data_IF_463733707980
#
_entry.id   IF_463733707980
#
_cell.length_a   1.000
_cell.length_b   1.000
_cell.length_c   1.000
_cell.angle_alpha   90.00
_cell.angle_beta   90.00
_cell.angle_gamma   90.00
#
_symmetry.space_group_name_H-M   'P 1'
#
loop_
_entity.id
_entity.type
_entity.pdbx_description
1 polymer ?
#
# COMPACT_ATOMS: atom_id res chain seq x y z
N UNK A 1 19.08 10.50 -17.77
CA UNK A 1 17.74 9.88 -17.28
C UNK A 1 16.62 10.50 -17.17
N UNK A 2 16.61 11.35 -18.43
CA UNK A 2 15.36 12.31 -18.02
C UNK A 2 14.10 12.11 -18.25
N UNK A 3 13.80 11.08 -19.13
CA UNK A 3 12.40 10.44 -19.44
C UNK A 3 12.54 9.44 -18.29
N UNK A 4 12.91 8.76 -17.16
CA UNK A 4 12.48 8.25 -16.07
C UNK A 4 12.01 9.28 -14.98
N UNK A 5 12.96 10.54 -15.02
CA UNK A 5 12.19 12.01 -14.15
C UNK A 5 11.02 12.18 -14.15
N UNK A 6 10.18 12.41 -15.90
CA UNK A 6 9.38 12.98 -16.02
C UNK A 6 8.34 12.05 -15.37
N UNK A 7 8.77 10.56 -16.27
CA UNK A 7 7.84 9.74 -15.71
C UNK A 7 7.28 9.64 -14.41
N UNK A 8 8.00 9.73 -13.30
CA UNK A 8 7.72 9.61 -12.12
C UNK A 8 7.14 11.19 -11.97
N UNK A 9 7.46 11.90 -12.14
CA UNK A 9 6.86 13.48 -11.88
C UNK A 9 5.51 13.57 -12.72
N UNK A 10 4.92 12.87 -13.83
CA UNK A 10 3.97 12.37 -14.07
C UNK A 10 3.15 11.56 -13.06
N UNK A 11 3.88 10.99 -12.61
CA UNK A 11 2.81 10.18 -11.61
C UNK A 11 2.81 10.49 -10.45
N UNK A 12 3.74 11.22 -10.10
CA UNK A 12 3.24 12.41 -8.39
C UNK A 12 2.18 13.24 -8.74
N UNK A 13 1.95 13.98 -9.91
CA UNK A 13 0.76 15.05 -10.44
C UNK A 13 -0.22 14.00 -10.35
N UNK A 14 -0.43 12.60 -10.69
CA UNK A 14 -1.66 12.29 -11.38
C UNK A 14 -1.96 11.57 -10.30
N UNK A 15 -1.31 11.14 -9.15
CA UNK A 15 -1.74 11.13 -7.79
C UNK A 15 -2.02 12.16 -6.77
N UNK A 16 -1.67 13.17 -7.26
CA UNK A 16 -2.12 14.42 -6.29
C UNK A 16 -3.44 14.97 -6.50
N UNK A 17 -3.78 14.83 -8.19
CA UNK A 17 -4.79 15.58 -9.01
C UNK A 17 -6.17 14.51 -8.33
N UNK A 18 -6.05 13.40 -8.23
CA UNK A 18 -6.85 11.84 -7.92
C UNK A 18 -6.98 11.98 -6.09
N UNK A 19 -5.93 12.77 -5.49
CA UNK A 19 -6.28 13.03 -4.09
C UNK A 19 -7.25 13.89 -3.58
N UNK A 20 -6.68 15.17 -4.52
CA UNK A 20 -7.75 16.10 -4.42
C UNK A 20 -9.05 16.35 -4.39
N UNK A 21 -9.43 14.90 -5.49
CA UNK A 21 -10.78 14.86 -5.81
C UNK A 21 -11.39 13.89 -4.48
N UNK A 22 -10.45 13.22 -3.82
CA UNK A 22 -10.58 12.42 -2.60
C UNK A 22 -11.02 11.05 -2.90
N UNK A 23 -9.80 10.89 -4.37
CA UNK A 23 -9.83 9.62 -4.76
C UNK A 23 -8.50 9.16 -4.50
N UNK A 24 -7.99 7.20 -4.20
CA UNK A 24 -6.77 7.36 -4.46
C UNK A 24 -6.66 7.02 -5.80
N UNK A 25 -5.34 6.70 -5.97
CA UNK A 25 -4.90 5.89 -7.94
C UNK A 25 -3.68 4.80 -7.70
N UNK A 26 -3.74 3.84 -7.66
CA UNK A 26 -3.04 2.81 -8.09
C UNK A 26 -2.53 2.73 -9.44
N UNK A 27 -1.62 3.83 -9.60
CA UNK A 27 -1.08 3.23 -11.49
C UNK A 27 -0.52 1.81 -11.81
N UNK A 28 -0.26 1.30 -10.65
CA UNK A 28 0.93 -0.26 -10.96
C UNK A 28 -0.13 -0.90 -11.11
N UNK A 29 -1.00 -0.96 -9.77
CA UNK A 29 -2.43 -2.22 -10.22
C UNK A 29 -2.88 -2.15 -11.13
N UNK A 30 -3.29 -0.79 -11.54
CA UNK A 30 -3.68 -0.79 -13.65
C UNK A 30 -2.95 -1.20 -14.31
N UNK A 31 -1.61 -0.75 -14.52
CA UNK A 31 -0.71 -1.29 -15.26
C UNK A 31 -0.49 -2.57 -15.09
N UNK A 32 -0.72 -3.51 -14.22
CA UNK A 32 -0.62 -4.74 -14.20
C UNK A 32 -1.89 -5.36 -14.98
N UNK A 33 -2.95 -5.10 -14.13
CA UNK A 33 -4.11 -5.49 -15.05
C UNK A 33 -4.31 -5.71 -17.01
N UNK A 34 -4.01 -4.10 -17.10
CA UNK A 34 -3.56 -4.09 -18.46
C UNK A 34 -2.65 -5.06 -18.99
N UNK A 35 -1.62 -4.84 -18.54
CA UNK A 35 -0.75 -5.85 -19.42
C UNK A 35 -1.17 -7.16 -19.15
N UNK A 36 -1.24 -8.02 -17.68
CA UNK A 36 -2.13 -9.55 -18.17
C UNK A 36 -3.18 -9.64 -18.99
N UNK A 37 -4.23 -8.76 -18.92
CA UNK A 37 -5.45 -8.73 -19.93
C UNK A 37 -4.93 -8.99 -21.78
N UNK A 38 -3.89 -8.49 -22.00
CA UNK A 38 -3.08 -8.19 -23.04
C UNK A 38 -2.38 -9.52 -23.18
N UNK A 39 -2.39 -10.29 -22.35
CA UNK A 39 -1.34 -11.68 -22.58
C UNK A 39 -2.26 -12.42 -22.53
N UNK A 40 -3.39 -12.48 -22.58
CA UNK A 40 -4.54 -13.84 -21.88
C UNK A 40 -3.65 -14.88 -21.54
N UNK A 41 -2.94 -14.98 -20.40
CA UNK A 41 -2.21 -15.92 -19.59
C UNK A 41 -2.76 -15.33 -18.46
N UNK A 42 -3.54 -14.04 -17.67
CA UNK A 42 -4.28 -13.71 -16.41
C UNK A 42 -4.56 -15.04 -15.75
N UNK A 43 -5.26 -16.30 -16.17
CA UNK A 43 -5.95 -17.25 -15.54
C UNK A 43 -5.30 -17.89 -14.94
N UNK A 44 -3.94 -18.52 -15.38
CA UNK A 44 -2.77 -19.27 -14.60
C UNK A 44 -2.82 -18.65 -13.43
N UNK A 45 -1.92 -17.47 -12.59
CA UNK A 45 -2.21 -17.31 -11.61
C UNK A 45 -3.36 -16.78 -10.22
N UNK A 46 -4.80 -16.86 -10.98
CA UNK A 46 -5.67 -16.64 -9.69
C UNK A 46 -5.70 -15.04 -9.02
N UNK A 47 -4.86 -14.20 -9.82
CA UNK A 47 -4.25 -12.97 -8.96
C UNK A 47 -5.55 -12.25 -9.83
N UNK A 48 -6.14 -11.85 -9.25
CA UNK A 48 -7.62 -10.24 -9.25
C UNK A 48 -7.43 -9.21 -8.07
N UNK A 49 -7.24 -8.15 -8.84
CA UNK A 49 -7.40 -7.21 -8.05
C UNK A 49 -8.61 -6.53 -7.72
N UNK A 50 -8.71 -6.37 -6.25
CA UNK A 50 -10.07 -6.15 -6.32
C UNK A 50 -10.76 -4.21 -7.22
N UNK A 51 -12.12 -4.20 -7.29
CA UNK A 51 -12.19 -3.14 -7.90
C UNK A 51 -12.69 -1.96 -6.92
N UNK A 52 -12.11 -0.59 -7.80
CA UNK A 52 -11.79 0.12 -6.82
C UNK A 52 -13.50 0.51 -6.01
N UNK A 53 -14.51 0.44 -7.26
CA UNK A 53 -15.92 0.78 -6.36
C UNK A 53 -15.93 -0.13 -5.13
N UNK A 54 -15.82 -1.82 -5.13
CA UNK A 54 -15.69 -2.26 -3.96
C UNK A 54 -14.75 -2.03 -2.80
N UNK A 55 -13.59 -1.52 -3.23
CA UNK A 55 -12.66 -1.00 -2.24
C UNK A 55 -13.20 -0.21 -1.19
N UNK A 56 -14.01 1.30 -2.08
CA UNK A 56 -14.17 1.89 -1.13
C UNK A 56 -15.66 1.83 -0.95
N UNK A 57 -16.50 0.85 -1.08
CA UNK A 57 -17.47 -0.33 -0.21
C UNK A 57 -17.42 -0.39 0.88
N UNK A 58 -16.12 -0.79 0.69
CA UNK A 58 -15.18 -1.65 2.17
C UNK A 58 -14.76 -0.89 3.05
N UNK A 59 -14.07 0.11 2.54
CA UNK A 59 -13.79 1.62 3.55
C UNK A 59 -15.27 1.68 4.29
N UNK A 60 -16.22 2.12 3.72
CA UNK A 60 -16.94 2.75 3.95
C UNK A 60 -17.97 1.84 5.43
N UNK A 61 -18.04 0.63 4.85
CA UNK A 61 -18.55 -0.14 6.32
C UNK A 61 -17.76 -0.48 7.17
N UNK A 62 -16.30 -0.50 7.23
CA UNK A 62 -15.08 -0.33 7.90
C UNK A 62 -15.48 0.61 8.88
N UNK A 63 -15.82 1.65 8.39
CA UNK A 63 -15.93 3.14 9.31
C UNK A 63 -16.97 3.16 9.75
N UNK A 64 -17.98 2.44 9.94
CA UNK A 64 -19.19 2.66 10.03
C UNK A 64 -19.24 2.25 11.61
N UNK A 65 -18.47 1.08 11.95
CA UNK A 65 -18.59 0.22 13.29
C UNK A 65 -17.43 0.05 14.03
N UNK A 66 -16.58 0.58 13.79
CA UNK A 66 -15.34 0.61 14.81
C UNK A 66 -15.34 1.51 15.39
N UNK A 67 -15.07 1.42 17.09
CA UNK A 67 -14.72 2.42 17.80
C UNK A 67 -12.94 2.28 17.61
N UNK A 68 -12.40 3.23 17.12
CA UNK A 68 -11.25 3.38 16.87
C UNK A 68 -10.49 3.22 18.23
N UNK A 69 -9.54 1.93 18.26
CA UNK A 69 -9.13 1.08 19.66
C UNK A 69 -7.69 1.79 19.06
N UNK A 70 -6.74 2.66 20.34
CA UNK A 70 -5.81 2.93 20.11
C UNK A 70 -4.76 1.91 20.54
N UNK A 71 -3.78 1.48 19.77
CA UNK A 71 -2.97 0.56 20.04
C UNK A 71 -1.78 1.38 20.49
N UNK A 72 -0.55 0.62 21.26
CA UNK A 72 0.67 1.15 21.47
C UNK A 72 0.65 2.40 20.96
N UNK A 73 1.25 3.31 21.19
CA UNK A 73 1.46 4.43 20.73
C UNK A 73 0.66 5.35 20.24
N UNK A 74 -0.90 5.27 20.10
CA UNK A 74 -1.61 6.29 19.97
C UNK A 74 -2.24 5.85 18.48
N UNK A 75 -1.87 4.93 17.55
CA UNK A 75 -1.71 4.67 16.71
C UNK A 75 -2.82 3.69 16.22
N UNK A 76 -4.16 4.02 15.08
CA UNK A 76 -4.93 2.78 14.89
C UNK A 76 -4.01 1.83 13.29
N UNK A 77 -4.15 0.61 13.65
CA UNK A 77 -3.79 -0.49 12.83
C UNK A 77 -4.75 -0.92 12.16
N UNK A 78 -4.16 -0.75 11.00
CA UNK A 78 -5.29 -1.26 9.62
C UNK A 78 -4.54 -2.06 8.98
N UNK A 79 -5.04 -3.17 8.71
CA UNK A 79 -4.06 -4.73 8.28
C UNK A 79 -4.73 -5.38 6.99
N UNK A 80 -4.19 -5.44 5.89
CA UNK A 80 -4.56 -6.30 5.01
C UNK A 80 -3.74 -7.23 4.72
N UNK A 81 -4.05 -9.01 4.88
CA UNK A 81 -3.27 -9.95 4.80
C UNK A 81 -3.28 -10.30 3.49
N UNK A 82 -3.68 -9.85 2.68
CA UNK A 82 -3.38 -10.35 0.77
C UNK A 82 -3.81 -8.95 -0.07
N UNK A 83 -3.19 -7.80 0.48
CA UNK A 83 -3.31 -6.69 0.23
C UNK A 83 -3.18 -6.22 -1.47
N UNK A 84 -2.39 -7.16 -2.83
CA UNK A 84 -1.87 -6.99 -3.91
C UNK A 84 -1.65 -5.80 -3.96
N UNK A 85 -2.25 -4.87 -4.81
CA UNK A 85 -1.30 -3.28 -5.09
C UNK A 85 -1.65 -2.43 -4.04
N UNK A 86 -2.02 -2.92 -2.34
CA UNK A 86 -2.40 -2.03 -1.36
C UNK A 86 -4.05 -1.06 -1.93
N UNK A 87 -4.75 -1.69 -2.92
CA UNK A 87 -6.16 -0.67 -3.55
C UNK A 87 -6.88 -0.53 -2.39
N UNK A 88 -7.51 -1.59 -1.47
CA UNK A 88 -8.44 -2.02 -0.33
C UNK A 88 -8.24 -0.62 0.76
N UNK A 89 -6.34 -0.81 0.93
CA UNK A 89 -5.68 0.09 2.21
C UNK A 89 -5.92 1.31 1.62
N UNK A 90 -5.91 2.21 0.16
CA UNK A 90 -5.54 3.07 -0.42
C UNK A 90 -6.71 3.51 -0.47
N UNK A 91 -8.30 3.01 -0.44
CA UNK A 91 -9.39 3.26 -0.31
C UNK A 91 -10.11 3.73 0.99
N UNK A 92 -9.14 3.32 2.05
CA UNK A 92 -9.52 3.10 3.79
C UNK A 92 -8.72 4.30 3.64
N UNK A 93 -7.43 4.69 3.51
CA UNK A 93 -7.14 6.22 3.63
C UNK A 93 -7.39 7.18 2.99
N UNK A 94 -8.13 7.07 2.03
CA UNK A 94 -8.25 8.62 1.23
C UNK A 94 -10.01 8.52 2.31
N UNK A 95 -10.86 7.61 2.33
CA UNK A 95 -11.90 8.07 3.55
C UNK A 95 -11.63 8.52 4.61
N UNK A 96 -10.24 8.32 5.13
CA UNK A 96 -9.98 8.87 6.64
C UNK A 96 -9.70 9.91 6.23
N UNK A 97 -8.80 10.13 5.61
CA UNK A 97 -8.33 11.86 5.16
C UNK A 97 -8.57 12.52 4.37
N UNK A 98 -9.31 12.40 3.87
CA UNK A 98 -10.49 13.08 2.67
C UNK A 98 -10.83 14.80 3.24
N UNK A 99 -11.14 14.48 4.62
CA UNK A 99 -11.65 15.85 5.57
C UNK A 99 -10.72 16.60 6.05
N UNK A 100 -9.96 15.53 6.68
CA UNK A 100 -8.25 16.15 7.37
C UNK A 100 -7.78 15.29 7.03
N UNK A 101 -6.50 15.65 6.48
CA UNK A 101 -5.54 15.36 6.28
C UNK A 101 -4.43 15.13 7.56
N UNK A 102 -4.35 15.53 8.70
CA UNK A 102 -3.70 15.67 9.78
C UNK A 102 -4.03 14.01 10.32
N UNK A 103 -5.20 13.78 9.64
CA UNK A 103 -5.42 12.41 10.37
C UNK A 103 -4.54 10.94 9.51
N UNK A 104 -3.62 11.63 8.74
CA UNK A 104 -2.97 10.62 7.96
C UNK A 104 -1.83 10.36 9.45
N UNK A 105 -1.42 10.72 10.01
CA UNK A 105 -0.86 10.19 10.98
C UNK A 105 -1.10 9.80 12.64
N UNK A 106 -2.72 9.62 12.52
CA UNK A 106 -3.20 8.52 13.45
C UNK A 106 -2.84 7.19 12.66
N UNK A 107 -2.44 6.91 11.82
CA UNK A 107 -2.89 5.44 11.19
C UNK A 107 -1.57 4.79 10.61
N UNK A 108 -1.47 3.66 11.26
CA UNK A 108 -0.15 2.70 10.75
C UNK A 108 -0.93 1.40 9.94
N UNK A 109 -0.76 1.48 8.79
CA UNK A 109 -1.37 0.38 7.73
C UNK A 109 0.13 -0.89 7.44
N UNK A 110 -0.68 -2.19 8.10
CA UNK A 110 0.16 -3.02 8.14
C UNK A 110 -0.47 -4.27 6.74
N UNK A 111 0.47 -4.28 5.95
CA UNK A 111 -0.26 -4.91 4.16
C UNK A 111 0.91 -6.47 4.49
N UNK A 112 0.30 -7.25 4.03
CA UNK A 112 1.14 -8.38 3.25
C UNK A 112 0.46 -8.94 1.99
N UNK A 113 1.69 -9.48 1.51
CA UNK A 113 0.92 -10.39 0.20
C UNK A 113 2.26 -11.54 -0.73
N UNK A 114 2.03 -12.70 -0.66
CA UNK A 114 2.64 -13.50 -1.27
C UNK A 114 3.83 -13.66 -2.15
N UNK A 115 2.91 -12.72 -3.22
CA UNK A 115 3.97 -11.84 -3.99
C UNK A 115 4.99 -10.71 -3.89
N UNK A 116 6.01 -11.07 -4.30
CA UNK A 116 7.07 -10.08 -4.37
C UNK A 116 7.10 -8.37 -4.85
N UNK A 117 6.72 -8.93 -6.46
CA UNK A 117 6.06 -8.11 -7.26
C UNK A 117 5.07 -6.72 -6.61
N UNK A 118 4.34 -7.70 -6.45
CA UNK A 118 2.93 -6.88 -5.70
C UNK A 118 2.98 -6.58 -4.40
N UNK A 119 4.18 -7.01 -3.38
CA UNK A 119 4.37 -5.91 -2.55
C UNK A 119 5.10 -4.90 -2.91
N UNK A 120 5.86 -4.97 -3.57
CA UNK A 120 6.59 -3.87 -4.29
C UNK A 120 5.72 -2.67 -4.67
N UNK A 121 4.13 -2.97 -5.62
CA UNK A 121 3.57 -2.19 -6.01
C UNK A 121 2.76 -1.34 -5.09
N UNK A 122 2.66 -2.12 -3.86
CA UNK A 122 1.90 -1.90 -2.68
C UNK A 122 2.69 -1.31 -2.11
N UNK A 123 3.76 -1.13 -1.89
CA UNK A 123 5.09 -0.32 -0.88
C UNK A 123 5.19 1.07 -1.35
N UNK A 124 5.13 1.16 -3.03
CA UNK A 124 5.22 2.15 -4.24
C UNK A 124 3.95 2.71 -3.75
N UNK A 125 2.63 1.80 -3.97
CA UNK A 125 1.38 3.07 -3.83
C UNK A 125 1.13 3.58 -2.42
N UNK A 126 1.46 2.67 -1.53
CA UNK A 126 1.43 3.87 0.36
C UNK A 126 2.30 4.76 0.20
N UNK A 127 3.79 4.48 -0.16
CA UNK A 127 4.50 5.95 -0.14
C UNK A 127 4.26 7.27 -0.49
N UNK A 128 3.62 6.89 -1.58
CA UNK A 128 3.10 7.96 -2.96
C UNK A 128 1.71 8.96 -2.28
N UNK A 129 1.46 8.40 -1.26
CA UNK A 129 0.18 8.08 -0.79
C UNK A 129 0.31 8.97 0.97
N UNK A 130 1.33 9.14 1.11
CA UNK A 130 1.65 9.57 2.00
C UNK A 130 1.64 8.66 3.39
N UNK A 131 1.55 7.67 3.43
CA UNK A 131 0.88 6.18 4.67
C UNK A 131 1.54 5.47 4.92
N UNK A 132 1.77 5.85 6.11
CA UNK A 132 2.37 4.98 7.26
C UNK A 132 2.44 3.68 7.47
N UNK A 133 3.58 2.82 7.23
CA UNK A 133 3.23 1.29 7.56
C UNK A 133 4.31 0.71 7.19
N UNK A 134 3.63 -0.69 7.07
CA UNK A 134 4.88 -1.77 6.11
C UNK A 134 4.14 -3.02 5.10
N UNK A 135 4.99 -3.28 4.65
CA UNK A 135 4.23 -4.48 4.12
C UNK A 135 5.04 -5.69 3.69
N UNK A 136 4.55 -6.88 4.24
CA UNK A 136 4.97 -8.14 4.38
C UNK A 136 5.48 -8.76 3.08
N UNK A 137 6.07 -9.41 2.72
CA UNK A 137 6.31 -10.91 1.75
C UNK A 137 6.68 -11.52 2.02
N UNK A 138 5.23 -12.12 2.21
CA UNK A 138 5.17 -13.46 3.05
C UNK A 138 3.96 -14.50 2.68
N UNK A 139 4.13 -15.45 2.71
CA UNK A 139 2.99 -16.91 3.11
C UNK A 139 2.02 -16.09 4.59
N UNK A 140 1.08 -15.31 4.29
CA UNK A 140 0.23 -15.54 5.37
C UNK A 140 -0.57 -16.46 6.41
N UNK A 141 -0.60 -17.82 5.61
CA UNK A 141 -1.13 -19.07 6.00
C UNK A 141 -0.38 -19.69 7.00
N UNK A 142 1.02 -19.98 6.21
CA UNK A 142 1.91 -21.05 6.62
C UNK A 142 3.05 -20.17 7.61
N UNK A 143 3.02 -18.73 7.53
CA UNK A 143 3.92 -17.86 8.43
C UNK A 143 5.74 -18.12 8.14
N UNK A 144 6.27 -18.45 7.25
CA UNK A 144 7.46 -18.27 7.45
C UNK A 144 8.02 -17.54 7.39
N UNK A 145 9.65 -17.23 7.52
CA UNK A 145 10.29 -16.20 7.34
C UNK A 145 10.00 -15.27 5.96
N UNK A 146 9.70 -13.94 6.33
CA UNK A 146 9.28 -13.19 4.93
C UNK A 146 10.56 -12.87 4.31
N UNK A 147 9.96 -12.79 2.88
CA UNK A 147 11.26 -12.61 2.29
C UNK A 147 11.80 -11.28 1.98
N UNK A 148 10.82 -9.75 2.23
CA UNK A 148 10.96 -9.05 2.43
C UNK A 148 10.35 -8.53 3.30
N UNK A 149 10.37 -7.38 3.42
CA UNK A 149 9.59 -6.09 4.64
C UNK A 149 10.15 -4.59 4.10
N UNK A 150 8.85 -3.90 3.99
CA UNK A 150 9.26 -2.73 2.99
C UNK A 150 8.33 -1.82 4.34
N UNK A 151 9.24 -1.16 4.81
CA UNK A 151 9.06 -0.02 5.62
C UNK A 151 8.66 1.09 5.02
N UNK A 152 7.17 1.72 5.23
CA UNK A 152 6.65 2.96 4.28
C UNK A 152 6.32 4.41 5.28
N UNK A 153 7.59 5.07 4.90
CA UNK A 153 7.38 6.63 5.58
C UNK A 153 7.54 6.33 7.13
N UNK A 154 8.67 5.85 7.72
CA UNK A 154 8.96 5.98 9.16
C UNK A 154 9.55 7.05 9.75
N UNK A 155 10.14 7.84 8.86
CA UNK A 155 10.68 9.20 9.36
C UNK A 155 10.04 10.24 8.08
N UNK A 156 8.53 10.92 9.19
CA UNK A 156 8.69 12.01 8.36
C UNK A 156 9.28 13.35 8.73
N UNK A 157 9.97 13.84 7.60
CA UNK A 157 11.28 14.61 7.45
C UNK A 157 10.13 16.02 7.63
N UNK A 158 10.40 16.96 8.61
CA UNK A 158 9.67 18.14 8.46
C UNK A 158 9.46 18.78 7.22
N UNK A 159 8.21 19.52 6.83
CA UNK A 159 7.68 20.09 5.82
C UNK A 159 8.88 21.18 5.72
N UNK A 160 10.06 21.82 4.57
CA UNK A 160 9.04 21.51 2.94
C UNK A 160 10.25 20.40 2.30
N UNK A 161 10.28 19.45 2.66
CA UNK A 161 11.03 18.31 2.44
C UNK A 161 10.44 17.37 1.99
N UNK A 162 9.23 17.15 2.37
CA UNK A 162 8.28 16.00 1.90
C UNK A 162 8.91 14.56 1.61
N UNK A 163 9.63 14.44 1.76
CA UNK A 163 10.61 12.64 1.20
C UNK A 163 9.77 12.25 1.74
N UNK A 164 9.34 11.25 1.08
CA UNK A 164 8.23 10.05 1.26
C UNK A 164 9.58 8.74 0.78
N UNK A 165 9.66 7.58 2.19
CA UNK A 165 10.84 7.22 1.88
C UNK A 165 10.25 5.62 1.97
N UNK A 166 10.85 4.81 1.42
CA UNK A 166 11.41 3.14 1.42
C UNK A 166 12.00 2.31 2.33
N UNK A 167 12.06 1.85 3.03
CA UNK A 167 13.22 1.30 3.90
C UNK A 167 12.89 -0.16 3.74
N UNK A 168 14.09 -0.71 2.99
CA UNK A 168 13.53 -3.12 3.00
C UNK A 168 14.73 -3.55 3.55
N UNK A 169 13.66 -4.30 4.34
CA UNK A 169 14.92 -5.41 4.85
C UNK A 169 14.78 -6.50 4.44
N UNK A 170 15.81 -7.39 4.45
CA UNK A 170 15.80 -8.89 3.50
C UNK A 170 15.92 -9.98 4.86
N UNK A 171 15.13 -10.25 5.98
CA UNK A 171 15.36 -11.24 6.79
C UNK A 171 15.85 -12.26 6.23
N UNK A 172 16.86 -12.84 7.04
CA UNK A 172 18.02 -13.95 6.85
C UNK A 172 16.83 -15.38 7.76
N UNK A 173 17.34 -16.13 6.36
CA UNK A 173 16.65 -17.27 6.80
C UNK A 173 17.60 -17.75 7.74
N UNK A 174 16.61 -18.23 9.13
CA UNK A 174 17.67 -19.02 10.37
C UNK A 174 18.05 -20.35 9.81
N UNK A 175 19.11 -20.77 9.46
CA UNK A 175 19.33 -21.22 9.21
C UNK A 175 19.36 -22.90 10.26
N UNK A 176 18.22 -24.11 9.79
CA UNK A 176 18.05 -24.81 10.60
C UNK A 176 19.69 -25.39 11.02
N UNK A 177 19.29 -25.36 12.30
CA UNK A 177 20.66 -26.19 12.78
C UNK A 177 20.43 -27.37 12.98
N UNK A 178 21.53 -28.42 12.30
CA UNK A 178 21.36 -29.27 11.93
C UNK A 178 21.38 -30.04 13.31
#
# INVERSE_FOLDING_TARGET
NEDYINLVSRWCEMVAEEMEKGNSFDLFGRLYEQMFLLKSKASSNGQFFTPDSLCRLMASITDADVEEKECNGGLVRVNDCACGSARTLLAHFMAKTREDHALAGRYYYEAADIDLPTCKMAACNMMIHGMQGKVVCQDQLSLPTPTAIFYINEVRYPFPSGMYSIRVVYPKKEGKAK
#
